data_IF_605700406696
#
_entry.id   IF_605700406696
#
_cell.length_a   1.000
_cell.length_b   1.000
_cell.length_c   1.000
_cell.angle_alpha   90.00
_cell.angle_beta   90.00
_cell.angle_gamma   90.00
#
_symmetry.space_group_name_H-M   'P 1'
#
loop_
_entity.id
_entity.type
_entity.pdbx_description
1 polymer ?
#
# COMPACT_ATOMS: atom_id res chain seq x y z
N UNK A 1 11.54 -1.61 1.62
CA UNK A 1 9.96 -1.69 1.83
C UNK A 1 9.82 -1.40 2.62
N UNK A 2 9.66 -3.22 3.78
CA UNK A 2 8.85 -3.44 4.69
C UNK A 2 9.19 -2.21 5.79
N UNK A 3 10.28 -1.81 6.10
CA UNK A 3 10.65 -1.02 6.84
C UNK A 3 10.16 0.62 6.84
N UNK A 4 10.41 0.90 5.57
CA UNK A 4 9.78 2.39 5.16
C UNK A 4 8.32 2.40 5.52
N UNK A 5 7.14 1.38 5.19
CA UNK A 5 6.04 0.87 5.34
C UNK A 5 5.70 0.64 6.31
N UNK A 6 6.33 -0.24 7.36
CA UNK A 6 6.28 0.03 8.86
C UNK A 6 6.40 1.10 9.16
N UNK A 7 7.61 2.24 9.02
CA UNK A 7 7.74 3.74 9.68
C UNK A 7 6.84 4.28 9.48
N UNK A 8 6.09 4.71 8.15
CA UNK A 8 4.77 4.91 7.73
C UNK A 8 3.71 4.50 8.30
N UNK A 9 3.09 3.31 8.77
CA UNK A 9 2.19 2.66 9.35
C UNK A 9 2.03 3.04 10.89
N UNK A 10 3.07 3.35 11.26
CA UNK A 10 3.57 3.51 13.14
C UNK A 10 3.52 5.03 13.40
N UNK A 11 3.87 5.86 11.78
CA UNK A 11 4.17 6.90 12.08
C UNK A 11 6.02 7.46 12.85
N UNK A 12 6.31 6.75 12.94
CA UNK A 12 7.83 6.57 13.49
C UNK A 12 8.62 7.85 12.82
N UNK A 13 8.76 8.94 13.86
CA UNK A 13 8.83 10.40 12.79
C UNK A 13 10.45 10.28 12.67
N UNK A 14 11.23 9.66 13.26
CA UNK A 14 12.58 9.53 13.35
C UNK A 14 12.76 8.57 12.55
N UNK A 15 12.49 7.64 12.27
CA UNK A 15 12.81 6.54 10.83
C UNK A 15 12.60 7.28 9.47
N UNK A 16 11.33 8.34 9.10
CA UNK A 16 10.95 8.86 8.44
C UNK A 16 11.61 9.71 8.11
N UNK A 17 12.29 10.37 8.95
CA UNK A 17 13.10 12.13 8.50
C UNK A 17 14.50 10.92 8.29
N UNK A 18 15.13 9.99 8.53
CA UNK A 18 16.34 9.27 8.15
C UNK A 18 15.94 8.60 7.26
N UNK A 19 14.72 8.03 6.83
CA UNK A 19 14.26 7.82 5.22
C UNK A 19 13.95 8.94 4.12
N UNK A 20 13.71 10.12 5.00
CA UNK A 20 13.49 11.48 3.81
C UNK A 20 14.03 11.72 2.54
N UNK A 21 15.20 10.97 2.28
CA UNK A 21 15.46 11.02 0.87
C UNK A 21 15.06 9.66 0.14
N UNK A 22 15.03 8.71 0.69
CA UNK A 22 14.35 7.75 -0.05
C UNK A 22 12.70 7.77 -0.30
N UNK A 23 12.24 8.06 0.56
CA UNK A 23 10.51 8.91 -0.12
C UNK A 23 10.58 9.37 -0.88
N UNK A 24 11.50 10.53 -0.62
CA UNK A 24 11.54 11.54 -2.10
C UNK A 24 11.82 11.22 -3.34
N UNK A 25 12.94 10.26 -3.14
CA UNK A 25 13.63 9.30 -4.67
C UNK A 25 12.84 8.34 -5.53
N UNK A 26 11.79 7.84 -4.38
CA UNK A 26 10.75 6.65 -4.60
C UNK A 26 9.86 7.49 -5.09
N UNK A 27 9.41 8.44 -4.72
CA UNK A 27 8.18 9.53 -5.43
C UNK A 27 8.30 9.84 -6.45
N UNK A 28 9.73 10.21 -6.94
CA UNK A 28 9.96 10.76 -8.21
C UNK A 28 9.66 9.79 -9.14
N UNK A 29 10.43 8.62 -8.63
CA UNK A 29 10.32 7.39 -10.02
C UNK A 29 9.12 7.07 -10.53
N UNK A 30 8.07 6.90 -8.97
CA UNK A 30 6.72 7.00 -9.10
C UNK A 30 6.30 7.68 -10.30
N UNK A 31 5.94 9.11 -9.95
CA UNK A 31 5.83 10.46 -10.95
C UNK A 31 6.09 9.56 -12.38
N UNK A 32 7.27 9.40 -12.81
CA UNK A 32 8.09 8.91 -13.98
C UNK A 32 7.43 8.10 -14.35
N UNK A 33 7.66 6.79 -13.67
CA UNK A 33 6.42 5.72 -14.18
C UNK A 33 5.06 5.66 -14.44
N UNK A 34 4.60 6.57 -14.02
CA UNK A 34 2.56 6.74 -13.48
C UNK A 34 2.76 6.40 -14.79
N UNK A 35 1.40 5.14 -15.10
CA UNK A 35 0.62 5.12 -15.74
C UNK A 35 -0.34 6.42 -16.48
N UNK A 36 -0.51 6.41 -17.67
CA UNK A 36 -1.13 7.55 -18.50
C UNK A 36 -2.37 7.43 -18.25
N UNK A 37 -3.12 6.31 -18.21
CA UNK A 37 -4.65 6.40 -17.78
C UNK A 37 -4.71 5.44 -16.55
N UNK A 38 -6.43 5.46 -16.38
CA UNK A 38 -6.92 4.66 -15.05
C UNK A 38 -6.39 2.91 -15.05
N UNK A 39 -5.90 2.10 -14.50
CA UNK A 39 -5.48 0.79 -14.80
C UNK A 39 -6.44 0.36 -13.13
N UNK A 40 -6.25 -1.29 -13.98
CA UNK A 40 -7.12 -2.05 -12.83
C UNK A 40 -5.79 -3.11 -12.18
N UNK A 41 -5.43 -2.83 -11.14
CA UNK A 41 -4.70 -3.56 -10.07
C UNK A 41 -5.01 -4.22 -8.58
N UNK A 42 -4.32 -4.85 -8.36
CA UNK A 42 -4.63 -5.85 -7.51
C UNK A 42 -3.73 -6.31 -6.51
N UNK A 43 -4.23 -5.93 -5.48
CA UNK A 43 -3.61 -6.67 -3.90
C UNK A 43 -4.23 -7.25 -2.84
N UNK A 44 -3.36 -8.16 -2.79
CA UNK A 44 -3.72 -8.72 -1.47
C UNK A 44 -3.60 -8.44 0.06
N UNK A 45 -4.46 -8.40 0.88
CA UNK A 45 -4.29 -7.64 2.32
C UNK A 45 -4.90 -8.72 3.29
N UNK A 46 -4.03 -9.18 3.87
CA UNK A 46 -4.32 -9.79 5.09
C UNK A 46 -5.11 -9.10 6.18
N UNK A 47 -6.78 -9.34 6.33
CA UNK A 47 -6.91 -8.71 7.69
C UNK A 47 -8.40 -9.63 8.20
N UNK A 48 -8.82 -9.28 9.53
CA UNK A 48 -9.26 -9.91 10.35
C UNK A 48 -11.00 -9.51 10.38
N UNK A 49 -11.94 -10.68 10.31
CA UNK A 49 -13.30 -10.80 10.04
C UNK A 49 -13.52 -9.43 10.42
N UNK A 50 -13.04 -9.06 11.48
CA UNK A 50 -13.73 -7.50 12.14
C UNK A 50 -13.56 -6.67 11.47
N UNK A 51 -12.27 -6.24 10.70
CA UNK A 51 -11.42 -4.97 10.05
C UNK A 51 -12.09 -5.49 8.54
N UNK A 52 -12.79 -6.40 8.26
CA UNK A 52 -13.69 -6.24 6.74
C UNK A 52 -15.20 -5.94 7.44
N UNK A 53 -15.55 -6.32 7.96
CA UNK A 53 -16.54 -5.83 8.43
C UNK A 53 -16.70 -4.05 9.05
N UNK A 54 -15.93 -3.71 9.46
CA UNK A 54 -15.64 -2.24 9.34
C UNK A 54 -15.48 -1.37 7.98
N UNK A 55 -14.72 -2.43 7.58
CA UNK A 55 -14.72 -1.82 6.19
C UNK A 55 -16.03 -1.35 5.60
N UNK A 56 -16.88 -2.56 6.10
CA UNK A 56 -18.67 -2.37 4.99
C UNK A 56 -19.22 -1.04 5.92
N UNK A 57 -19.19 -0.79 6.71
CA UNK A 57 -19.31 0.88 7.54
C UNK A 57 -18.91 1.74 6.71
N UNK A 58 -18.07 1.39 5.84
CA UNK A 58 -17.45 3.05 5.50
C UNK A 58 -17.23 2.64 3.88
N UNK A 59 -18.83 2.33 3.71
CA UNK A 59 -18.93 2.29 2.04
C UNK A 59 -19.19 3.64 2.02
N UNK A 60 -18.29 4.19 0.36
CA UNK A 60 -18.87 5.47 -0.02
C UNK A 60 -18.23 6.64 0.60
N UNK A 61 -16.65 5.95 1.69
CA UNK A 61 -16.13 7.06 1.80
C UNK A 61 -14.46 6.99 1.51
N UNK A 62 -13.77 7.93 1.55
CA UNK A 62 -12.16 7.66 1.23
C UNK A 62 -11.06 6.46 2.56
N UNK A 63 -10.69 6.02 1.80
CA UNK A 63 -9.55 5.29 2.73
C UNK A 63 -7.79 6.08 2.37
N UNK A 64 -7.84 6.32 3.59
CA UNK A 64 -5.81 6.55 3.83
C UNK A 64 -5.22 5.60 4.07
N UNK A 65 -4.31 5.81 3.24
CA UNK A 65 -2.98 4.50 3.28
C UNK A 65 -2.01 5.21 3.52
N UNK A 66 -1.51 4.94 4.98
CA UNK A 66 0.16 5.08 5.37
C UNK A 66 0.74 4.45 4.73
N UNK A 67 1.14 4.12 3.71
CA UNK A 67 2.17 3.34 2.95
C UNK A 67 2.41 3.63 1.51
N UNK A 68 3.47 3.20 0.94
CA UNK A 68 3.20 2.64 -0.37
C UNK A 68 2.94 1.28 -1.05
N UNK A 69 1.48 1.22 -2.04
CA UNK A 69 1.59 0.01 -2.35
C UNK A 69 2.18 -1.04 -3.25
N UNK A 70 2.52 -1.91 -2.54
CA UNK A 70 2.41 -2.94 -4.10
C UNK A 70 1.26 -3.69 -4.56
N UNK A 71 1.31 -3.92 -5.84
CA UNK A 71 0.30 -4.52 -6.49
C UNK A 71 0.62 -5.31 -7.56
N UNK A 72 -0.32 -5.50 -8.44
CA UNK A 72 0.04 -6.44 -9.32
C UNK A 72 -1.18 -6.38 -10.63
N UNK A 73 -0.26 -6.23 -11.80
CA UNK A 73 -1.99 -6.73 -12.73
C UNK A 73 -2.62 -8.04 -13.04
N UNK A 74 -2.33 -8.79 -12.52
CA UNK A 74 -2.69 -10.25 -12.63
C UNK A 74 -3.42 -10.72 -11.17
N UNK A 75 -4.50 -11.05 -11.63
CA UNK A 75 -5.24 -11.38 -10.46
C UNK A 75 -4.79 -12.81 -9.55
N UNK A 76 -4.47 -13.20 -10.41
CA UNK A 76 -4.16 -15.06 -9.14
C UNK A 76 -2.62 -15.07 -9.02
N UNK A 77 -1.98 -14.20 -9.18
CA UNK A 77 -0.50 -13.50 -8.61
C UNK A 77 -1.05 -12.94 -6.91
N UNK A 78 -2.01 -12.16 -7.37
CA UNK A 78 -2.47 -11.53 -6.14
C UNK A 78 -3.17 -12.69 -5.18
N UNK A 79 -4.04 -13.52 -5.73
CA UNK A 79 -4.82 -14.44 -5.06
C UNK A 79 -3.88 -15.51 -4.12
N UNK A 80 -2.97 -15.89 -5.17
CA UNK A 80 -1.42 -16.79 -4.52
C UNK A 80 -0.60 -16.19 -3.42
N UNK A 81 -0.70 -15.01 -3.50
CA UNK A 81 0.52 -14.60 -2.11
C UNK A 81 -0.54 -14.63 -0.80
N UNK A 82 -1.85 -14.93 -0.81
CA UNK A 82 -2.30 -15.36 0.50
C UNK A 82 -2.08 -16.82 0.95
N UNK A 83 -1.46 -17.23 0.68
CA UNK A 83 -1.77 -18.75 0.60
C UNK A 83 -0.03 -18.74 1.78
N UNK A 84 0.76 -18.34 1.23
CA UNK A 84 2.37 -18.31 1.47
C UNK A 84 2.79 -17.64 2.70
N UNK A 85 1.77 -16.81 3.61
CA UNK A 85 1.91 -15.99 4.47
C UNK A 85 1.50 -16.78 5.63
#
# INVERSE_FOLDING_TARGET
YHLLNKALRTLDIDLLYLLGFFIRDLREQLEQYRSPSPIRIYRTQLMSKTEVQQLDNFRGQLISMNSFLSTTLDREVAVIEREMD
#
